data_IF_295221985453
#
_entry.id   IF_295221985453
#
_cell.length_a   1.000
_cell.length_b   1.000
_cell.length_c   1.000
_cell.angle_alpha   90.00
_cell.angle_beta   90.00
_cell.angle_gamma   90.00
#
_symmetry.space_group_name_H-M   'P 1'
#
loop_
_entity.id
_entity.type
_entity.pdbx_description
1 polymer ?
#
# COMPACT_ATOMS: atom_id res chain seq x y z
N UNK A 1 -1.20 0.34 44.71
CA UNK A 1 -0.62 1.03 43.68
C UNK A 1 -0.72 -0.30 42.65
N UNK A 2 -1.24 -1.15 42.20
CA UNK A 2 -1.34 -2.52 41.67
C UNK A 2 -2.75 -2.84 41.54
N UNK A 3 -3.71 -2.53 40.72
CA UNK A 3 -4.92 -2.84 40.60
C UNK A 3 -5.48 -2.62 39.39
N UNK A 4 -5.14 -1.35 39.08
CA UNK A 4 -6.12 -0.55 38.08
C UNK A 4 -5.92 -0.76 36.75
N UNK A 5 -4.89 -1.10 36.70
CA UNK A 5 -3.92 -1.47 35.23
C UNK A 5 -5.00 -3.12 34.75
N UNK A 6 -5.20 -3.83 35.51
CA UNK A 6 -5.71 -5.02 34.65
C UNK A 6 -6.88 -4.94 34.50
N UNK A 7 -7.95 -4.00 34.75
CA UNK A 7 -9.12 -3.45 34.66
C UNK A 7 -9.64 -3.24 33.08
N UNK A 8 -8.38 -2.58 33.00
CA UNK A 8 -9.22 -1.96 31.39
C UNK A 8 -8.63 -3.10 30.58
N UNK A 9 -7.61 -3.76 30.27
CA UNK A 9 -7.13 -4.96 29.50
C UNK A 9 -8.27 -5.99 29.45
N UNK A 10 -9.03 -6.15 30.97
CA UNK A 10 -9.89 -7.04 31.22
C UNK A 10 -11.53 -6.70 30.25
N UNK A 11 -11.99 -5.67 30.56
CA UNK A 11 -12.92 -4.75 30.04
C UNK A 11 -12.57 -4.99 28.49
N UNK A 12 -11.68 -4.74 27.94
CA UNK A 12 -11.58 -4.38 26.40
C UNK A 12 -11.27 -5.92 25.31
N UNK A 13 -10.95 -7.02 26.34
CA UNK A 13 -10.98 -8.49 26.38
C UNK A 13 -12.51 -9.20 26.47
N UNK A 14 -13.40 -8.19 27.17
CA UNK A 14 -14.42 -9.24 27.47
C UNK A 14 -15.67 -8.21 26.28
N UNK A 15 -15.44 -6.74 26.04
CA UNK A 15 -16.06 -6.60 24.88
C UNK A 15 -15.64 -7.13 23.62
N UNK A 16 -14.16 -7.07 23.17
CA UNK A 16 -13.71 -8.10 21.97
C UNK A 16 -14.46 -9.60 21.86
N UNK A 17 -14.94 -9.98 22.93
CA UNK A 17 -15.50 -11.33 22.71
C UNK A 17 -17.17 -11.49 22.19
N UNK A 18 -17.68 -10.34 22.36
CA UNK A 18 -19.43 -10.38 22.34
C UNK A 18 -19.83 -9.91 21.29
N UNK A 19 -19.18 -9.66 20.39
CA UNK A 19 -18.82 -9.09 18.79
C UNK A 19 -18.97 -9.57 17.62
N UNK A 20 -18.43 -10.70 18.12
CA UNK A 20 -17.53 -11.65 16.89
C UNK A 20 -15.53 -10.59 16.31
N UNK A 21 -14.78 -11.79 16.05
CA UNK A 21 -13.52 -11.22 15.60
C UNK A 21 -12.91 -9.69 15.38
N UNK A 22 -12.76 -8.71 15.59
CA UNK A 22 -12.46 -7.74 14.77
C UNK A 22 -11.36 -8.41 13.41
N UNK A 23 -11.74 -7.76 12.27
CA UNK A 23 -10.97 -8.08 11.15
C UNK A 23 -9.86 -7.07 10.99
N UNK A 24 -8.96 -7.15 10.38
CA UNK A 24 -7.40 -5.87 10.23
C UNK A 24 -7.48 -6.42 8.75
N UNK A 25 -7.30 -5.38 8.35
CA UNK A 25 -6.78 -5.46 6.64
C UNK A 25 -4.59 -5.98 7.10
N UNK A 26 -4.22 -6.08 6.27
CA UNK A 26 -3.02 -7.16 6.53
C UNK A 26 -2.15 -6.87 5.16
N UNK A 27 -2.79 -7.10 3.95
CA UNK A 27 -1.96 -6.44 2.73
C UNK A 27 -3.82 -6.61 1.87
N UNK A 28 -3.17 -5.65 0.22
CA UNK A 28 -3.76 -5.84 -0.98
C UNK A 28 -2.83 -6.54 -1.56
N UNK A 29 -3.16 -7.84 -2.50
CA UNK A 29 -2.06 -8.88 -3.23
C UNK A 29 -2.61 -7.75 -4.80
N UNK A 30 -1.89 -7.58 -5.45
CA UNK A 30 -1.19 -7.38 -7.25
C UNK A 30 -0.44 -8.17 -7.59
N UNK A 31 -1.48 -8.75 -8.71
CA UNK A 31 -0.65 -9.83 -9.65
C UNK A 31 -0.11 -8.86 -11.02
N UNK A 32 1.47 -9.10 -11.17
CA UNK A 32 2.92 -8.18 -11.98
C UNK A 32 3.36 -9.14 -12.79
N UNK A 33 3.40 -8.13 -14.43
CA UNK A 33 4.26 -9.41 -15.33
C UNK A 33 5.25 -8.86 -15.14
N UNK A 34 6.14 -8.48 -14.04
CA UNK A 34 7.19 -8.41 -13.66
C UNK A 34 7.79 -8.23 -12.44
N UNK A 35 8.19 -9.33 -11.40
CA UNK A 35 8.15 -8.77 -9.96
C UNK A 35 9.45 -7.94 -9.70
N UNK A 36 10.48 -7.76 -10.59
CA UNK A 36 11.82 -7.33 -10.00
C UNK A 36 11.64 -5.37 -10.94
N UNK A 37 10.71 -5.08 -11.69
CA UNK A 37 10.05 -4.02 -12.35
C UNK A 37 9.36 -3.36 -11.14
N UNK A 38 8.36 -4.32 -10.26
CA UNK A 38 7.64 -3.54 -9.67
C UNK A 38 7.85 -3.80 -8.24
N UNK A 39 8.73 -4.57 -8.07
CA UNK A 39 9.63 -4.15 -6.90
C UNK A 39 10.17 -2.70 -6.84
N UNK A 40 11.20 -2.42 -8.18
CA UNK A 40 11.85 -1.05 -8.38
C UNK A 40 11.18 -0.13 -8.17
N UNK A 41 10.13 -0.22 -9.02
CA UNK A 41 9.09 1.01 -8.64
C UNK A 41 8.52 1.15 -7.36
N UNK A 42 8.34 0.37 -6.53
CA UNK A 42 7.70 0.46 -5.38
C UNK A 42 8.60 1.05 -4.37
N UNK A 43 9.49 0.41 -4.85
CA UNK A 43 11.34 0.67 -3.43
C UNK A 43 11.75 1.78 -3.82
N UNK A 44 12.09 2.31 -5.17
CA UNK A 44 13.09 3.37 -5.63
C UNK A 44 12.28 4.38 -5.86
N UNK A 45 11.05 3.87 -6.61
CA UNK A 45 9.91 4.91 -7.26
C UNK A 45 9.21 5.92 -5.70
N UNK A 46 8.34 5.05 -5.05
CA UNK A 46 7.60 5.25 -3.75
C UNK A 46 8.45 5.23 -2.56
N UNK A 47 9.30 4.72 -2.26
CA UNK A 47 9.92 4.56 -1.74
C UNK A 47 9.77 3.45 -0.55
N UNK A 48 8.49 2.49 -0.60
CA UNK A 48 8.29 1.07 0.09
C UNK A 48 9.42 0.85 0.17
N UNK A 49 9.55 0.11 1.53
CA UNK A 49 10.54 -0.83 1.78
C UNK A 49 10.33 -2.26 1.47
N UNK A 50 11.00 -2.77 1.28
CA UNK A 50 10.95 -4.48 1.24
C UNK A 50 10.73 -5.24 2.20
N UNK A 51 9.64 -5.28 2.72
CA UNK A 51 9.29 -5.98 4.00
C UNK A 51 9.62 -7.82 4.47
N UNK A 52 9.36 -8.37 2.75
CA UNK A 52 10.18 -9.68 2.65
C UNK A 52 9.77 -10.57 1.01
N UNK A 53 10.61 -11.33 0.63
CA UNK A 53 10.66 -11.67 -0.46
C UNK A 53 10.38 -13.83 -0.54
N UNK A 54 9.48 -13.90 -1.12
CA UNK A 54 9.43 -15.82 -1.47
C UNK A 54 9.71 -16.07 -2.77
N UNK A 55 9.93 -17.25 -3.17
CA UNK A 55 9.81 -18.10 -4.17
C UNK A 55 9.38 -19.34 -4.14
N UNK A 56 8.62 -19.87 -4.67
CA UNK A 56 7.91 -20.77 -4.74
C UNK A 56 8.48 -21.71 -6.41
N UNK A 57 8.09 -22.76 -6.94
CA UNK A 57 8.40 -23.48 -8.11
C UNK A 57 7.21 -22.39 -9.31
N UNK A 58 6.29 -21.63 -8.59
CA UNK A 58 5.04 -21.13 -9.21
C UNK A 58 5.15 -19.45 -9.03
N UNK A 59 5.09 -18.93 -7.97
CA UNK A 59 5.26 -17.95 -8.05
C UNK A 59 6.50 -17.21 -7.22
N UNK A 60 7.13 -15.60 -7.66
CA UNK A 60 7.76 -14.89 -7.07
C UNK A 60 6.85 -13.69 -6.28
N UNK A 61 7.43 -13.61 -5.16
CA UNK A 61 6.51 -13.18 -3.96
C UNK A 61 7.38 -11.83 -3.59
N UNK A 62 6.85 -10.64 -3.66
CA UNK A 62 7.24 -9.50 -2.72
C UNK A 62 6.57 -8.83 -1.80
N UNK A 63 6.43 -8.27 -0.55
CA UNK A 63 5.94 -7.50 0.34
C UNK A 63 6.25 -6.49 0.60
N UNK A 64 5.42 -5.24 0.14
CA UNK A 64 5.97 -4.03 0.49
C UNK A 64 5.09 -3.53 1.24
N UNK A 65 6.30 -2.01 2.05
CA UNK A 65 5.48 -1.41 3.47
C UNK A 65 6.43 -1.21 4.86
N UNK A 66 6.10 -0.60 5.34
CA UNK A 66 6.90 -0.59 7.05
C UNK A 66 6.02 -1.41 7.94
N UNK A 67 7.31 -1.62 8.55
CA UNK A 67 6.86 -2.59 9.52
C UNK A 67 5.68 -2.56 10.55
N UNK A 68 4.53 -3.27 10.94
CA UNK A 68 3.74 -3.23 11.19
C UNK A 68 2.21 -2.66 10.69
N UNK A 69 2.82 -1.94 9.17
CA UNK A 69 1.78 -1.57 8.59
C UNK A 69 1.08 -2.41 7.60
N UNK A 70 -0.13 -2.27 6.85
CA UNK A 70 -0.87 -2.92 5.76
C UNK A 70 0.41 -2.64 4.94
N UNK A 71 0.78 -4.27 3.92
CA UNK A 71 1.80 -4.63 2.89
C UNK A 71 0.73 -4.47 1.96
N UNK A 72 1.79 -4.02 0.50
CA UNK A 72 1.68 -4.15 -0.81
C UNK A 72 2.39 -5.66 -1.18
N UNK A 73 1.04 -6.53 -1.53
CA UNK A 73 1.65 -8.34 -1.82
C UNK A 73 1.93 -8.16 -3.73
N UNK A 74 3.29 -7.98 -3.95
CA UNK A 74 3.48 -8.15 -5.51
C UNK A 74 3.43 -9.92 -5.97
N UNK A 75 2.69 -10.21 -6.43
CA UNK A 75 3.36 -11.62 -7.30
C UNK A 75 3.13 -11.83 -8.91
N UNK A 76 4.22 -12.47 -9.07
CA UNK A 76 4.84 -12.77 -10.27
C UNK A 76 4.15 -14.09 -10.66
N UNK A 77 3.19 -14.46 -11.61
CA UNK A 77 2.90 -16.19 -11.22
C UNK A 77 3.49 -16.44 -13.23
N UNK A 78 4.17 -17.91 -13.05
CA UNK A 78 5.12 -18.83 -14.05
C UNK A 78 3.90 -18.40 -15.32
N UNK A 79 2.89 -18.59 -15.67
CA UNK A 79 1.80 -18.75 -16.82
C UNK A 79 1.01 -16.94 -16.82
N UNK A 80 1.23 -15.94 -16.65
CA UNK A 80 0.52 -15.10 -16.84
C UNK A 80 -0.58 -14.80 -18.20
N UNK A 81 -1.48 -15.12 -17.61
CA UNK A 81 -2.75 -14.40 -18.79
C UNK A 81 -2.62 -12.83 -18.58
N UNK A 82 -2.87 -11.76 -19.72
CA UNK A 82 -2.98 -10.93 -19.70
C UNK A 82 -3.78 -10.21 -18.16
N UNK A 83 -3.28 -9.43 -18.05
CA UNK A 83 -3.67 -8.21 -16.75
C UNK A 83 -5.47 -7.90 -17.00
N UNK A 84 -5.91 -7.80 -16.52
CA UNK A 84 -7.37 -7.08 -16.59
C UNK A 84 -7.87 -6.33 -15.47
N UNK A 85 -7.00 -5.17 -15.16
CA UNK A 85 -7.22 -4.82 -14.17
C UNK A 85 -8.63 -3.37 -13.89
N UNK A 86 -9.55 -3.64 -14.87
CA UNK A 86 -10.91 -2.53 -14.95
C UNK A 86 -10.04 -1.11 -13.94
N UNK A 87 -10.96 -0.20 -13.70
CA UNK A 87 -10.94 0.88 -13.17
C UNK A 87 -11.30 1.14 -11.77
N UNK A 88 -11.60 0.17 -11.12
CA UNK A 88 -12.75 0.03 -9.70
C UNK A 88 -12.06 0.10 -8.71
N UNK A 89 -10.92 -0.06 -8.66
CA UNK A 89 -9.78 0.25 -6.91
C UNK A 89 -8.29 0.97 -7.66
N UNK A 90 -8.18 1.75 -6.39
CA UNK A 90 -7.04 2.36 -6.40
C UNK A 90 -6.41 2.37 -5.22
N UNK A 91 -4.92 2.43 -4.70
CA UNK A 91 -4.08 2.12 -3.45
C UNK A 91 -3.77 3.45 -3.26
N UNK A 92 -3.98 3.90 -2.13
CA UNK A 92 -3.58 5.44 -1.14
C UNK A 92 -2.77 5.01 -0.56
N UNK A 93 -1.70 6.11 -0.62
CA UNK A 93 -0.43 5.96 -0.11
C UNK A 93 -0.05 7.34 0.89
N UNK A 94 -0.36 7.86 2.11
CA UNK A 94 0.79 9.06 2.43
C UNK A 94 1.35 9.13 2.32
N UNK A 95 2.05 10.40 2.10
CA UNK A 95 3.07 11.47 2.07
C UNK A 95 3.04 12.43 2.94
N UNK A 96 4.47 12.88 2.82
CA UNK A 96 4.40 14.28 4.05
C UNK A 96 4.36 15.85 3.32
N UNK A 97 4.80 15.58 1.88
CA UNK A 97 4.54 16.77 0.97
C UNK A 97 4.40 16.14 -0.35
N UNK A 98 3.49 16.11 -1.11
CA UNK A 98 2.68 15.75 -2.00
C UNK A 98 3.17 16.75 -3.51
N UNK A 99 4.19 17.73 -2.98
CA UNK A 99 4.68 18.52 -4.28
C UNK A 99 5.63 18.29 -4.22
N UNK A 100 6.66 17.56 -3.14
CA UNK A 100 8.05 17.13 -3.25
C UNK A 100 8.24 16.03 -4.16
N UNK A 101 7.41 15.17 -3.70
CA UNK A 101 7.32 13.64 -4.45
C UNK A 101 6.99 13.65 -5.85
N UNK A 102 5.79 14.45 -6.21
CA UNK A 102 5.51 14.97 -7.52
C UNK A 102 6.88 15.41 -8.41
N UNK A 103 7.76 16.05 -7.73
CA UNK A 103 8.83 16.30 -8.58
C UNK A 103 9.49 15.38 -8.41
N UNK A 104 9.85 14.65 -7.76
CA UNK A 104 10.58 13.29 -7.59
C UNK A 104 9.99 12.46 -8.28
N UNK A 105 8.93 11.90 -9.04
CA UNK A 105 8.39 11.04 -9.55
C UNK A 105 8.91 11.86 -11.30
N UNK A 106 8.48 13.09 -11.58
CA UNK A 106 9.09 13.93 -12.72
C UNK A 106 10.13 13.58 -13.46
N UNK A 107 10.88 13.52 -12.10
CA UNK A 107 12.38 13.49 -12.67
C UNK A 107 12.68 11.93 -12.90
N UNK A 108 12.07 11.20 -12.44
CA UNK A 108 12.05 9.65 -12.81
C UNK A 108 11.55 9.00 -13.57
N UNK A 109 10.70 10.16 -14.41
CA UNK A 109 9.92 9.99 -15.68
C UNK A 109 8.21 9.60 -16.02
N UNK A 110 8.27 9.69 -14.51
CA UNK A 110 6.64 9.31 -14.25
C UNK A 110 5.86 10.98 -14.13
N UNK A 111 4.70 11.04 -14.86
CA UNK A 111 4.07 12.16 -15.04
C UNK A 111 2.49 11.36 -14.33
N UNK A 112 2.50 11.69 -12.54
CA UNK A 112 0.89 11.97 -12.14
C UNK A 112 0.08 13.07 -12.62
N UNK A 113 -1.00 13.01 -12.49
CA UNK A 113 -1.91 13.91 -12.71
C UNK A 113 -1.96 15.04 -11.99
N UNK A 114 -2.77 15.78 -12.19
CA UNK A 114 -2.91 17.24 -11.59
C UNK A 114 -3.04 16.83 -10.44
N UNK A 115 -2.95 17.79 -8.92
CA UNK A 115 -3.14 17.78 -8.21
C UNK A 115 -4.36 18.46 -7.82
N UNK A 116 -5.66 17.68 -6.86
CA UNK A 116 -7.04 17.31 -6.91
C UNK A 116 -7.00 17.79 -4.87
N UNK A 117 -7.77 19.17 -4.64
CA UNK A 117 -7.88 19.50 -3.40
C UNK A 117 -9.29 19.69 -3.33
N UNK A 118 -10.42 18.79 -2.74
CA UNK A 118 -11.47 18.74 -2.32
C UNK A 118 -11.47 19.97 -1.47
N UNK A 119 -10.77 20.16 -0.35
CA UNK A 119 -10.44 21.46 0.77
C UNK A 119 -9.12 21.92 1.10
N UNK A 120 -8.67 22.92 2.17
CA UNK A 120 -7.60 22.82 2.57
C UNK A 120 -6.79 22.36 3.10
N UNK A 121 -7.37 20.81 3.70
CA UNK A 121 -6.79 20.00 4.32
C UNK A 121 -6.42 18.98 3.74
N UNK A 122 -6.87 18.19 2.58
CA UNK A 122 -6.33 17.12 1.48
C UNK A 122 -5.79 17.42 0.41
N UNK A 123 -4.53 17.35 -0.31
CA UNK A 123 -4.39 17.27 -1.63
C UNK A 123 -4.20 15.82 -2.46
N UNK A 124 -4.33 15.19 -3.13
CA UNK A 124 -4.03 14.34 -3.59
C UNK A 124 -3.61 14.11 -5.39
N UNK A 125 -3.08 12.96 -5.90
CA UNK A 125 -2.78 13.18 -7.44
C UNK A 125 -3.27 11.31 -7.50
N UNK A 126 -2.88 10.84 -9.10
CA UNK A 126 -2.97 9.40 -9.12
C UNK A 126 -1.70 9.36 -9.91
N UNK A 127 -0.99 8.37 -9.83
CA UNK A 127 -0.41 7.57 -11.39
C UNK A 127 -0.45 6.16 -11.51
N UNK A 128 0.15 5.89 -12.25
CA UNK A 128 -0.05 3.95 -12.71
C UNK A 128 1.39 3.65 -12.31
N UNK A 129 1.17 2.20 -11.88
CA UNK A 129 2.36 1.27 -11.61
C UNK A 129 2.46 0.91 -13.05
N UNK A 130 4.26 -0.14 -12.96
CA UNK A 130 4.01 -0.83 -14.11
C UNK A 130 3.29 -1.46 -15.01
N UNK A 131 2.29 -2.21 -14.41
CA UNK A 131 1.30 -2.74 -14.71
C UNK A 131 0.03 -2.01 -14.84
N UNK A 132 -0.07 -0.93 -14.86
CA UNK A 132 -1.68 0.03 -14.70
C UNK A 132 -2.50 0.03 -13.34
N UNK A 133 -1.86 -0.28 -12.24
CA UNK A 133 -2.50 -0.18 -11.01
C UNK A 133 -2.80 1.00 -10.38
N UNK A 134 -4.13 1.62 -10.23
CA UNK A 134 -3.97 3.18 -10.21
C UNK A 134 -3.36 3.20 -8.43
N UNK A 135 -1.98 3.87 -8.37
CA UNK A 135 -1.80 4.43 -6.96
C UNK A 135 -2.52 6.21 -6.92
N UNK A 136 -2.63 6.42 -5.68
CA UNK A 136 -3.06 7.52 -5.18
C UNK A 136 -2.40 8.37 -3.97
N UNK A 137 -1.58 9.09 -4.53
CA UNK A 137 -0.51 9.67 -3.56
C UNK A 137 -1.53 10.91 -2.47
N UNK A 138 -1.89 11.01 -1.59
CA UNK A 138 -2.57 11.83 -0.33
C UNK A 138 -1.54 12.05 0.50
N UNK A 139 -2.12 13.97 0.93
CA UNK A 139 -1.41 14.72 2.07
C UNK A 139 -2.79 15.21 2.50
N UNK A 140 -2.59 15.07 4.18
CA UNK A 140 -3.29 15.48 4.51
C UNK A 140 -2.74 15.92 5.58
N UNK A 141 -3.24 17.88 5.84
CA UNK A 141 -2.17 18.96 7.07
C UNK A 141 -2.80 18.66 8.35
#
# INVERSE_FOLDING_TARGET
MVKEFKLSEMVISIYKRVQGGIMFLKWITLRVNNLEQSVKFYSEVLKLPIAARFETSVNKIAMMGEKGSPKIELIEENQLNELNLGEGVSIGLKVENLEEEINSLRKAGIIPTEIISPNEHIKFCFLKDPNGYTIQLFEES
#
